data_IF_170925919321
#
_entry.id   IF_170925919321
#
_cell.length_a   1.000
_cell.length_b   1.000
_cell.length_c   1.000
_cell.angle_alpha   90.00
_cell.angle_beta   90.00
_cell.angle_gamma   90.00
#
_symmetry.space_group_name_H-M   'P 1'
#
loop_
_entity.id
_entity.type
_entity.pdbx_description
1 polymer ?
#
# COMPACT_ATOMS: atom_id res chain seq x y z
N UNK A 1 14.56 16.22 13.92
CA UNK A 1 13.43 15.94 12.83
C UNK A 1 13.32 14.13 12.98
N UNK A 2 12.59 14.09 13.95
CA UNK A 2 12.06 12.97 13.99
C UNK A 2 11.19 11.69 12.57
N UNK A 3 12.11 10.65 12.63
CA UNK A 3 11.92 9.75 11.00
C UNK A 3 10.48 9.16 10.73
N UNK A 4 9.13 9.31 12.13
CA UNK A 4 8.73 9.16 12.06
C UNK A 4 7.44 10.14 11.75
N UNK A 5 7.96 11.61 11.84
CA UNK A 5 6.55 12.97 11.12
C UNK A 5 7.12 12.61 9.84
N UNK A 6 8.14 12.42 9.13
CA UNK A 6 8.33 12.48 7.73
C UNK A 6 7.35 11.05 7.22
N UNK A 7 7.72 10.03 7.65
CA UNK A 7 6.86 8.86 7.20
C UNK A 7 5.10 8.97 7.69
N UNK A 8 4.62 9.76 8.31
CA UNK A 8 3.06 10.18 8.46
C UNK A 8 2.63 11.13 7.46
N UNK A 9 3.87 12.16 7.15
CA UNK A 9 3.28 13.28 5.99
C UNK A 9 3.40 12.31 4.43
N UNK A 10 3.92 11.26 4.53
CA UNK A 10 3.94 10.55 3.20
C UNK A 10 3.03 9.77 2.72
N UNK A 11 2.51 8.94 3.94
CA UNK A 11 1.49 8.06 4.14
C UNK A 11 0.01 9.09 3.83
N UNK A 12 -0.25 10.16 4.58
CA UNK A 12 -1.20 10.61 4.50
C UNK A 12 -0.98 11.69 3.18
N UNK A 13 0.20 11.92 2.26
CA UNK A 13 -0.14 12.38 0.72
C UNK A 13 -0.17 11.49 -0.18
N UNK A 14 0.18 9.80 0.50
CA UNK A 14 0.12 8.78 -0.51
C UNK A 14 -1.60 8.26 -0.01
N UNK A 15 -2.01 8.06 0.93
CA UNK A 15 -3.68 7.97 0.99
C UNK A 15 -4.54 9.22 0.55
N UNK A 16 -4.14 10.40 0.25
CA UNK A 16 -4.94 11.54 -0.41
C UNK A 16 -5.19 11.11 -1.75
N UNK A 17 -3.68 10.69 -2.43
CA UNK A 17 -4.14 10.54 -4.52
C UNK A 17 -4.46 9.07 -4.42
N UNK A 18 -4.15 8.62 -3.41
CA UNK A 18 -4.80 7.38 -3.48
C UNK A 18 -6.73 7.66 -3.44
N UNK A 19 -7.10 8.07 -2.60
CA UNK A 19 -8.54 8.64 -2.45
C UNK A 19 -9.02 9.27 -3.92
N UNK A 20 -8.00 10.61 -4.04
CA UNK A 20 -8.22 10.96 -5.26
C UNK A 20 -8.93 10.26 -6.79
N UNK A 21 -7.71 9.06 -6.72
CA UNK A 21 -7.94 8.15 -7.69
C UNK A 21 -9.19 6.92 -7.95
N UNK A 22 -9.37 7.16 -6.44
CA UNK A 22 -10.29 6.11 -6.14
C UNK A 22 -11.92 6.61 -6.40
N UNK A 23 -11.74 8.06 -6.08
CA UNK A 23 -13.05 8.99 -6.38
C UNK A 23 -13.11 8.70 -7.81
N UNK A 24 -12.10 8.90 -8.54
CA UNK A 24 -12.13 9.30 -9.99
C UNK A 24 -12.71 8.00 -10.56
N UNK A 25 -11.96 6.31 -10.15
CA UNK A 25 -12.60 5.81 -10.94
C UNK A 25 -14.06 5.45 -10.15
N UNK A 26 -14.68 5.86 -9.50
CA UNK A 26 -16.39 6.13 -9.22
C UNK A 26 -16.70 6.45 -9.82
N UNK A 27 -16.12 7.86 -10.07
CA UNK A 27 -16.85 8.74 -11.29
C UNK A 27 -17.03 8.02 -12.90
N UNK A 28 -15.52 7.31 -13.17
CA UNK A 28 -15.86 6.88 -14.14
C UNK A 28 -17.04 5.78 -14.51
N UNK A 29 -17.17 4.91 -13.26
CA UNK A 29 -17.86 3.80 -13.48
C UNK A 29 -19.35 4.19 -13.10
N UNK A 30 -19.85 5.24 -12.67
CA UNK A 30 -20.77 5.83 -12.88
C UNK A 30 -21.51 6.76 -14.21
N UNK A 31 -20.65 6.69 -15.04
CA UNK A 31 -20.95 7.50 -16.38
C UNK A 31 -21.04 8.72 -16.29
N UNK A 32 -20.42 9.65 -15.05
CA UNK A 32 -20.62 10.68 -14.87
C UNK A 32 -19.12 11.49 -15.45
N UNK A 33 -18.48 11.34 -15.92
CA UNK A 33 -17.67 11.42 -17.07
C UNK A 33 -17.20 11.29 -18.56
N UNK A 34 -18.55 11.25 -19.05
CA UNK A 34 -18.76 11.31 -20.41
C UNK A 34 -19.06 12.49 -20.94
N UNK A 35 -19.67 13.72 -19.72
CA UNK A 35 -19.77 15.19 -20.13
C UNK A 35 -18.46 15.82 -19.72
N UNK A 36 -17.06 15.21 -19.33
CA UNK A 36 -15.42 15.99 -19.89
C UNK A 36 -14.86 15.47 -19.69
N UNK A 37 -14.68 14.13 -20.33
CA UNK A 37 -13.64 13.44 -20.58
C UNK A 37 -12.40 13.51 -21.93
N UNK A 38 -12.08 15.06 -21.89
CA UNK A 38 -10.47 14.57 -22.50
C UNK A 38 -9.84 13.75 -22.74
N UNK A 39 -9.44 13.12 -23.84
CA UNK A 39 -8.52 12.36 -24.29
C UNK A 39 -7.47 11.82 -23.25
N UNK A 40 -7.16 12.53 -22.30
CA UNK A 40 -6.79 12.18 -21.22
C UNK A 40 -6.66 11.12 -20.16
N UNK A 41 -8.17 11.06 -20.28
CA UNK A 41 -8.75 9.84 -19.26
C UNK A 41 -9.25 8.60 -19.91
N UNK A 42 -8.17 8.01 -21.26
CA UNK A 42 -8.35 6.94 -21.53
C UNK A 42 -7.47 5.82 -20.54
N UNK A 43 -6.33 6.07 -19.59
CA UNK A 43 -6.09 5.49 -18.63
C UNK A 43 -6.88 4.75 -17.88
N UNK A 44 -8.28 4.79 -17.70
CA UNK A 44 -9.47 4.40 -17.31
C UNK A 44 -10.12 3.37 -17.72
N UNK A 45 -10.55 1.74 -18.19
CA UNK A 45 -10.93 0.85 -18.58
C UNK A 45 -12.45 1.48 -18.86
N UNK A 46 -12.76 2.57 -19.92
CA UNK A 46 -14.45 2.33 -20.07
C UNK A 46 -14.79 1.45 -20.13
N UNK A 47 -15.49 0.72 -18.50
CA UNK A 47 -16.49 -0.43 -18.79
C UNK A 47 -17.43 0.08 -17.59
N UNK A 48 -18.42 0.22 -17.66
CA UNK A 48 -20.08 0.04 -16.86
C UNK A 48 -20.22 -0.94 -16.87
N UNK A 49 -18.76 -1.96 -16.21
CA UNK A 49 -18.87 -3.58 -15.53
C UNK A 49 -19.35 -2.90 -14.03
N UNK A 50 -19.94 -4.05 -13.34
CA UNK A 50 -19.96 -4.04 -12.43
C UNK A 50 -18.31 -4.21 -11.35
N UNK A 51 -17.89 -4.59 -12.01
CA UNK A 51 -16.32 -4.90 -11.79
C UNK A 51 -15.16 -3.89 -11.42
N UNK A 52 -15.72 -2.37 -12.54
CA UNK A 52 -15.06 -1.22 -12.35
C UNK A 52 -15.45 -0.81 -10.94
N UNK A 53 -16.53 -0.92 -10.96
CA UNK A 53 -17.72 -0.26 -9.66
C UNK A 53 -16.85 -0.96 -8.19
N UNK A 54 -17.01 -1.93 -8.13
CA UNK A 54 -16.39 -2.68 -7.10
C UNK A 54 -14.66 -2.62 -6.61
N UNK A 55 -13.92 -2.09 -7.84
CA UNK A 55 -12.56 -1.67 -7.92
C UNK A 55 -12.44 -0.22 -7.11
N UNK A 56 -13.16 0.90 -7.96
CA UNK A 56 -13.36 2.07 -7.23
C UNK A 56 -13.39 2.38 -5.70
N UNK A 57 -14.46 1.43 -5.52
CA UNK A 57 -15.06 1.43 -3.89
C UNK A 57 -13.97 0.84 -2.84
N UNK A 58 -13.45 -0.39 -3.65
CA UNK A 58 -11.99 -0.85 -2.56
C UNK A 58 -10.87 -0.28 -2.33
N UNK A 59 -10.19 0.79 -3.96
CA UNK A 59 -9.32 1.71 -3.78
C UNK A 59 -9.14 2.84 -3.10
N UNK A 60 -11.03 3.49 -2.93
CA UNK A 60 -11.48 4.80 -2.20
C UNK A 60 -11.21 4.50 -0.87
N UNK A 61 -11.50 2.91 -0.20
CA UNK A 61 -11.80 2.81 1.13
C UNK A 61 -10.21 2.69 1.54
N UNK A 62 -9.31 1.92 0.32
CA UNK A 62 -7.92 1.70 0.74
C UNK A 62 -7.00 3.19 1.08
N UNK A 63 -7.60 4.28 0.24
CA UNK A 63 -6.80 5.57 0.55
C UNK A 63 -7.42 6.25 1.62
N UNK A 64 -8.74 5.63 1.99
CA UNK A 64 -9.67 6.54 3.21
C UNK A 64 -8.58 5.83 4.65
N UNK A 65 -8.53 4.41 4.71
CA UNK A 65 -7.56 3.77 5.52
C UNK A 65 -6.23 4.11 5.72
N UNK A 66 -5.58 4.52 4.56
CA UNK A 66 -3.86 5.01 4.55
C UNK A 66 -3.98 5.98 4.92
N UNK A 67 -4.88 7.25 4.76
CA UNK A 67 -5.16 8.45 5.37
C UNK A 67 -5.54 8.64 6.72
N UNK A 68 -6.08 7.68 7.26
CA UNK A 68 -6.59 7.98 8.49
C UNK A 68 -5.64 7.00 9.27
N UNK A 69 -4.64 6.19 9.07
CA UNK A 69 -3.62 5.53 9.55
C UNK A 69 -2.45 6.70 9.49
N UNK A 70 -2.37 7.12 8.58
CA UNK A 70 -1.28 8.46 8.56
C UNK A 70 -1.34 9.41 10.04
N UNK A 71 -2.48 9.66 10.20
CA UNK A 71 -2.99 10.68 11.01
C UNK A 71 -2.44 10.24 12.65
N UNK A 72 -2.47 8.68 13.01
CA UNK A 72 -2.08 7.95 14.31
C UNK A 72 -0.97 7.03 13.86
N UNK A 73 -0.14 7.43 13.08
CA UNK A 73 1.38 6.81 12.92
C UNK A 73 2.32 6.94 13.98
N UNK A 74 1.92 7.92 15.01
CA UNK A 74 2.75 7.27 16.41
C UNK A 74 2.53 5.78 17.47
N UNK A 75 1.37 5.53 16.82
CA UNK A 75 0.74 4.19 17.52
C UNK A 75 0.98 2.86 17.05
N UNK A 76 1.29 2.40 17.26
CA UNK A 76 0.94 0.69 16.38
C UNK A 76 -0.19 0.63 15.62
N UNK A 77 -1.37 0.83 16.18
CA UNK A 77 -2.26 1.14 15.84
C UNK A 77 -2.90 1.72 14.56
N UNK A 78 -2.50 2.77 14.43
CA UNK A 78 -2.21 3.66 13.55
C UNK A 78 -1.69 3.40 12.11
N UNK A 79 -0.54 2.75 12.41
CA UNK A 79 0.70 2.28 11.73
C UNK A 79 0.02 1.12 10.62
N UNK A 80 -0.73 0.13 11.64
CA UNK A 80 -1.18 -0.85 11.18
C UNK A 80 -2.94 -1.11 10.43
N UNK A 81 -3.29 0.57 10.52
CA UNK A 81 -4.48 0.75 9.71
C UNK A 81 -3.65 0.92 8.51
N UNK A 82 -2.77 1.61 8.25
CA UNK A 82 -2.30 2.04 7.03
C UNK A 82 -1.37 0.82 6.38
N UNK A 83 -1.09 -0.28 6.75
CA UNK A 83 -0.47 -1.44 6.03
C UNK A 83 -1.99 -2.44 5.66
N UNK A 84 -2.78 -2.33 6.26
CA UNK A 84 -4.61 -2.80 5.64
C UNK A 84 -4.67 -1.87 4.57
N UNK A 85 -4.77 -0.82 4.89
CA UNK A 85 -5.13 0.15 2.98
C UNK A 85 -3.95 -0.27 2.11
N UNK A 86 -3.43 -0.18 2.79
CA UNK A 86 -1.38 -0.48 1.67
C UNK A 86 -1.85 -2.56 1.27
N UNK A 87 -2.06 -2.99 1.74
CA UNK A 87 -2.17 -4.86 1.40
C UNK A 87 -3.79 -4.59 0.44
N UNK A 88 -4.66 -4.01 0.75
CA UNK A 88 -6.25 -3.55 0.27
C UNK A 88 -5.30 -3.18 -1.24
N UNK A 89 -4.97 -2.32 -1.65
CA UNK A 89 -4.20 -1.69 -2.60
C UNK A 89 -3.53 -3.12 -3.51
N UNK A 90 -2.59 -3.34 -2.75
CA UNK A 90 -1.66 -4.86 -3.37
C UNK A 90 -2.33 -5.93 -4.03
N UNK A 91 -3.56 -6.75 -3.31
CA UNK A 91 -4.57 -7.29 -3.30
C UNK A 91 -4.94 -7.32 -4.38
N UNK A 92 -5.73 -5.46 -5.02
CA UNK A 92 -6.69 -5.17 -6.24
C UNK A 92 -5.54 -5.16 -7.83
N UNK A 93 -4.31 -4.30 -7.10
CA UNK A 93 -3.12 -4.42 -8.25
C UNK A 93 -2.55 -6.03 -8.90
N UNK A 94 -2.24 -6.97 -7.67
CA UNK A 94 -2.46 -8.08 -8.04
C UNK A 94 -3.17 -8.95 -8.82
N UNK A 95 -4.66 -8.60 -8.88
CA UNK A 95 -5.78 -9.33 -9.11
C UNK A 95 -5.76 -8.69 -11.05
N UNK A 96 -5.38 -7.41 -11.02
CA UNK A 96 -5.30 -6.27 -12.31
C UNK A 96 -4.12 -7.00 -13.00
N UNK A 97 -2.83 -7.24 -12.31
CA UNK A 97 -1.61 -7.93 -13.02
C UNK A 97 -1.96 -9.55 -13.91
N UNK A 98 -2.54 -10.26 -12.77
CA UNK A 98 -3.09 -11.73 -12.77
C UNK A 98 -4.21 -11.68 -14.28
N UNK A 99 -5.31 -10.63 -14.37
CA UNK A 99 -5.77 -10.60 -15.35
C UNK A 99 -5.35 -10.11 -16.99
N UNK A 100 -4.36 -9.25 -16.72
CA UNK A 100 -3.82 -8.87 -17.95
C UNK A 100 -2.78 -10.58 -18.29
N UNK A 101 -2.21 -10.59 -17.03
CA UNK A 101 -1.52 -12.29 -17.86
C UNK A 101 -2.72 -13.36 -18.43
N UNK A 102 -3.56 -13.68 -17.94
CA UNK A 102 -4.28 -14.24 -18.35
C UNK A 102 -4.81 -13.94 -19.25
N UNK A 103 -5.43 -13.02 -19.52
CA UNK A 103 -6.00 -12.42 -20.96
C UNK A 103 -4.54 -12.76 -21.90
N UNK A 104 -3.63 -12.72 -21.95
CA UNK A 104 -2.29 -12.92 -22.39
C UNK A 104 -2.45 -14.38 -22.91
N UNK A 105 -2.89 -15.43 -22.05
CA UNK A 105 -3.03 -16.67 -22.47
C UNK A 105 -4.21 -17.56 -22.94
N UNK A 106 -5.28 -16.48 -23.32
CA UNK A 106 -6.07 -17.08 -23.75
C UNK A 106 -6.72 -16.24 -25.51
N UNK A 107 -5.62 -16.32 -25.87
CA UNK A 107 -5.02 -16.50 -27.14
C UNK A 107 -5.44 -15.18 -28.21
N UNK A 108 -5.80 -14.38 -27.75
CA UNK A 108 -5.96 -12.99 -28.79
C UNK A 108 -4.71 -12.58 -29.50
N UNK A 109 -3.32 -13.03 -29.35
CA UNK A 109 -2.12 -12.58 -30.03
C UNK A 109 -1.09 -12.15 -29.26
N UNK A 110 -0.83 -12.25 -27.58
CA UNK A 110 -0.11 -12.10 -26.92
C UNK A 110 1.18 -12.69 -26.90
N UNK A 111 1.27 -13.97 -27.57
CA UNK A 111 2.57 -15.19 -27.74
C UNK A 111 2.81 -14.99 -29.15
N UNK A 112 2.76 -13.70 -30.20
CA UNK A 112 3.56 -13.96 -31.02
C UNK A 112 4.88 -13.71 -30.84
N UNK A 113 5.73 -14.50 -32.28
CA UNK A 113 6.90 -14.23 -32.36
C UNK A 113 7.75 -13.02 -31.99
N UNK A 114 7.28 -12.52 -31.80
CA UNK A 114 7.90 -11.14 -31.46
C UNK A 114 7.82 -10.51 -30.35
N UNK A 115 9.29 -9.98 -29.50
CA UNK A 115 8.84 -9.51 -28.13
C UNK A 115 8.14 -7.89 -28.39
N UNK A 116 8.41 -7.50 -29.15
CA UNK A 116 7.05 -6.60 -29.23
C UNK A 116 6.03 -6.79 -29.35
N UNK A 117 5.39 -7.66 -29.84
CA UNK A 117 3.74 -8.18 -30.27
C UNK A 117 3.49 -8.35 -28.66
N UNK A 118 4.60 -8.84 -27.79
CA UNK A 118 4.16 -9.42 -26.48
C UNK A 118 4.00 -8.02 -26.08
N UNK A 119 5.08 -6.79 -25.30
CA UNK A 119 5.40 -5.70 -24.42
C UNK A 119 3.84 -5.18 -25.20
N UNK A 120 3.20 -5.15 -26.54
CA UNK A 120 2.01 -4.46 -26.58
C UNK A 120 0.76 -4.73 -26.07
N UNK A 121 0.45 -5.85 -26.23
CA UNK A 121 -0.10 -6.17 -25.18
C UNK A 121 -0.70 -5.83 -23.45
N UNK A 122 0.95 -5.62 -23.01
CA UNK A 122 0.95 -5.31 -22.07
C UNK A 122 0.55 -3.46 -21.70
N UNK A 123 0.54 -3.13 -22.64
CA UNK A 123 0.58 -1.68 -23.05
C UNK A 123 -0.76 -1.07 -22.23
N UNK A 124 -1.33 0.39 -22.22
CA UNK A 124 -2.04 0.80 -20.98
C UNK A 124 -3.35 0.53 -22.24
N UNK A 125 -4.51 0.70 -21.23
CA UNK A 125 -4.57 0.99 -20.15
C UNK A 125 -4.34 0.40 -19.02
N UNK A 126 -3.51 1.26 -17.83
CA UNK A 126 -3.19 0.30 -16.64
C UNK A 126 -4.50 0.70 -15.43
N UNK A 127 -4.94 -0.10 -14.78
CA UNK A 127 -5.71 0.57 -13.33
C UNK A 127 -4.65 1.48 -12.57
N UNK A 128 -5.80 2.38 -11.98
CA UNK A 128 -4.93 2.91 -10.87
C UNK A 128 -4.01 2.48 -9.73
N UNK A 129 -4.44 0.77 -9.24
CA UNK A 129 -4.19 0.24 -8.04
C UNK A 129 -2.50 -0.20 -8.58
N UNK A 130 -2.26 -0.17 -10.21
CA UNK A 130 -1.51 -1.22 -10.71
C UNK A 130 -0.26 -0.06 -10.95
N UNK A 131 -0.39 1.55 -11.14
CA UNK A 131 -0.09 2.51 -10.76
C UNK A 131 0.87 3.20 -9.45
N UNK A 132 0.03 2.89 -8.56
CA UNK A 132 -0.22 3.15 -7.06
C UNK A 132 0.90 2.11 -6.69
N UNK A 133 1.45 0.96 -7.40
CA UNK A 133 2.19 -0.17 -6.42
C UNK A 133 3.76 0.33 -6.22
N UNK A 134 4.17 0.55 -7.20
CA UNK A 134 5.68 1.16 -6.78
C UNK A 134 6.07 2.23 -5.78
N UNK A 135 5.11 3.08 -5.29
CA UNK A 135 4.75 4.06 -4.44
C UNK A 135 4.35 3.13 -3.09
N UNK A 136 3.59 2.60 -3.10
CA UNK A 136 3.20 1.93 -1.80
C UNK A 136 4.49 0.25 -1.70
N UNK A 137 4.53 0.38 -2.21
CA UNK A 137 6.23 -0.43 -1.94
C UNK A 137 6.98 0.08 -1.03
N UNK A 138 7.48 1.47 -1.07
CA UNK A 138 8.02 2.44 0.17
C UNK A 138 7.77 1.74 1.77
N UNK A 139 6.14 1.09 1.79
CA UNK A 139 5.93 0.70 3.02
C UNK A 139 6.45 -0.28 3.65
N UNK A 140 7.20 -1.19 3.18
CA UNK A 140 7.95 -2.54 3.05
C UNK A 140 9.29 -1.91 4.17
N UNK A 141 9.72 -0.56 3.61
CA UNK A 141 10.89 0.15 4.10
C UNK A 141 10.19 0.10 5.46
N UNK A 142 9.76 0.90 5.63
CA UNK A 142 8.85 1.27 7.05
C UNK A 142 8.60 -0.09 7.94
N UNK A 143 8.24 -1.00 7.66
CA UNK A 143 7.86 -2.22 8.19
C UNK A 143 9.33 -2.64 8.94
N UNK A 144 10.71 -2.77 7.74
CA UNK A 144 11.63 -3.04 7.95
C UNK A 144 12.20 -2.58 9.64
N UNK A 145 12.72 -0.83 9.08
CA UNK A 145 12.29 -0.13 10.07
C UNK A 145 12.40 -0.11 11.14
N UNK A 146 10.99 -0.04 11.55
CA UNK A 146 9.81 0.12 12.88
C UNK A 146 10.50 -1.60 13.70
N UNK A 147 10.71 -2.62 13.14
CA UNK A 147 11.29 -3.80 13.39
C UNK A 147 12.60 -3.68 14.18
N UNK A 148 13.67 -3.08 13.69
CA UNK A 148 14.52 -2.41 14.12
C UNK A 148 14.68 -2.33 15.35
N UNK A 149 13.66 -1.21 15.52
CA UNK A 149 13.39 -0.41 16.96
C UNK A 149 12.60 -1.04 18.07
N UNK A 150 11.95 -1.69 17.64
CA UNK A 150 11.15 -2.80 18.68
C UNK A 150 12.11 -3.96 19.09
N UNK A 151 13.67 -4.28 18.47
CA UNK A 151 14.77 -5.32 18.80
C UNK A 151 15.61 -4.38 19.98
N UNK A 152 15.64 -3.28 19.44
CA UNK A 152 16.52 -2.06 20.36
C UNK A 152 15.84 -2.33 22.03
N UNK A 153 14.46 -1.80 21.82
CA UNK A 153 13.93 -1.37 22.93
C UNK A 153 13.49 -2.73 23.83
N UNK A 154 13.79 -3.76 22.59
CA UNK A 154 13.62 -5.01 24.42
C UNK A 154 14.47 -6.02 24.35
N UNK A 155 15.83 -5.51 23.92
CA UNK A 155 17.62 -5.43 24.58
C UNK A 155 17.93 -4.69 25.36
N UNK A 156 17.38 -3.55 25.77
CA UNK A 156 17.91 -2.46 26.25
C UNK A 156 16.76 -3.00 28.29
N UNK A 157 15.71 -3.09 27.70
CA UNK A 157 14.36 -4.02 28.68
C UNK A 157 15.76 -5.03 29.36
N UNK A 158 15.81 -6.13 28.40
CA UNK A 158 16.54 -7.22 29.10
C UNK A 158 17.82 -7.11 29.53
N UNK A 159 18.74 -6.17 29.24
CA UNK A 159 20.19 -5.30 30.21
C UNK A 159 19.47 -4.63 31.31
N UNK A 160 18.24 -4.23 31.56
CA UNK A 160 17.97 -3.64 32.74
C UNK A 160 18.00 -4.60 33.75
N UNK A 161 16.70 -5.18 33.49
CA UNK A 161 16.31 -6.65 34.19
C UNK A 161 17.67 -7.55 34.52
N UNK A 162 18.55 -7.68 33.98
CA UNK A 162 19.72 -8.66 34.36
C UNK A 162 20.51 -7.49 35.03
N UNK A 163 20.59 -6.42 34.84
CA UNK A 163 21.57 -5.83 36.30
C UNK A 163 20.87 -5.03 37.32
N UNK A 164 19.74 -4.94 37.19
CA UNK A 164 18.70 -5.08 38.59
C UNK A 164 18.70 -6.93 39.05
N UNK A 165 18.67 -7.37 38.86
CA UNK A 165 19.07 -9.03 39.07
C UNK A 165 20.43 -9.41 39.47
N UNK A 166 20.98 -8.69 39.04
CA UNK A 166 22.79 -9.01 39.62
C UNK A 166 22.93 -7.92 40.78
N UNK A 167 22.45 -6.26 40.74
CA UNK A 167 22.62 -6.09 42.25
C UNK A 167 21.82 -6.59 43.24
N UNK A 168 20.75 -7.39 42.35
CA UNK A 168 20.32 -8.24 44.13
C UNK A 168 20.79 -9.36 44.88
N UNK A 169 21.42 -9.96 43.69
CA UNK A 169 22.46 -10.79 44.14
C UNK A 169 23.33 -10.66 45.18
N UNK A 170 24.38 -9.90 44.69
CA UNK A 170 25.47 -9.11 45.39
C UNK A 170 25.13 -8.44 46.75
N UNK A 171 24.15 -7.46 46.69
CA UNK A 171 23.43 -7.10 48.00
C UNK A 171 23.16 -8.35 49.05
N UNK A 172 22.67 -9.82 48.63
CA UNK A 172 22.28 -10.60 49.53
C UNK A 172 23.60 -11.51 50.28
N UNK A 173 24.99 -11.52 49.26
CA UNK A 173 26.11 -11.95 50.14
C UNK A 173 26.28 -11.04 51.08
N UNK A 174 26.54 -9.86 50.92
CA UNK A 174 27.38 -8.80 52.20
C UNK A 174 26.44 -8.81 53.23
N UNK A 175 25.45 -9.32 53.15
CA UNK A 175 24.13 -9.38 54.66
C UNK A 175 24.95 -10.95 55.62
N UNK A 176 25.28 -11.53 55.07
CA UNK A 176 25.65 -12.51 55.83
C UNK A 176 27.09 -12.52 56.50
#
# INVERSE_FOLDING_TARGET
>A
MDNWKWGSVYFAVLGAVTLWFGCWELATSLGITELWATEWFELFPESMDWMCLWRGIVTFLAGLLIMWGAFRFSNVEGFGTSLIGVIMLWILAGCDILKIICGSLSGQGSWTYTLYGFLKYYAPPYPTATWLLPFSLVMIFFIVSWGKDKEKEQKEQKAIIADKESLSSTKKEETV
#
